data_IF_381371223384
#
_entry.id   IF_381371223384
#
_cell.length_a   1.000
_cell.length_b   1.000
_cell.length_c   1.000
_cell.angle_alpha   90.00
_cell.angle_beta   90.00
_cell.angle_gamma   90.00
#
_symmetry.space_group_name_H-M   'P 1'
#
loop_
_entity.id
_entity.type
_entity.pdbx_description
1 polymer ?
#
# COMPACT_ATOMS: atom_id res chain seq x y z
N UNK A 1 -10.59 22.04 40.70
CA UNK A 1 -10.07 21.34 39.28
C UNK A 1 -9.17 20.90 39.54
N UNK A 2 -8.85 19.49 39.46
CA UNK A 2 -8.26 18.11 38.93
C UNK A 2 -8.96 16.54 39.42
N UNK A 3 -9.30 16.30 38.36
CA UNK A 3 -9.51 15.02 38.41
C UNK A 3 -9.88 14.51 36.82
N UNK A 4 -9.91 15.16 36.10
CA UNK A 4 -9.85 15.18 34.75
C UNK A 4 -8.62 14.26 34.17
N UNK A 5 -7.58 14.27 34.49
CA UNK A 5 -6.27 13.66 34.05
C UNK A 5 -5.73 12.28 33.75
N UNK A 6 -6.63 11.43 34.36
CA UNK A 6 -6.52 10.13 34.19
C UNK A 6 -7.91 8.94 33.15
N UNK A 7 -8.82 9.94 33.27
CA UNK A 7 -10.06 9.31 32.45
C UNK A 7 -10.16 9.87 31.00
N UNK A 8 -9.74 11.05 31.28
CA UNK A 8 -9.40 11.87 29.65
C UNK A 8 -8.26 10.71 28.92
N UNK A 9 -6.84 10.24 29.30
CA UNK A 9 -5.85 9.76 29.03
C UNK A 9 -6.41 8.29 28.45
N UNK A 10 -7.34 7.34 29.33
CA UNK A 10 -8.00 6.12 29.35
C UNK A 10 -9.03 6.12 28.35
N UNK A 11 -10.12 7.65 28.00
CA UNK A 11 -10.65 7.96 26.77
C UNK A 11 -9.49 7.97 25.43
N UNK A 12 -8.61 8.97 25.65
CA UNK A 12 -7.80 8.86 24.34
C UNK A 12 -7.06 7.54 23.81
N UNK A 13 -6.71 6.67 24.83
CA UNK A 13 -6.27 5.72 24.59
C UNK A 13 -7.42 4.60 23.58
N UNK A 14 -8.32 4.40 24.40
CA UNK A 14 -9.34 4.05 24.04
C UNK A 14 -9.79 3.92 22.50
N UNK A 15 -9.90 5.51 22.45
CA UNK A 15 -10.86 6.04 20.75
C UNK A 15 -9.28 6.02 19.53
N UNK A 16 -8.03 6.09 20.56
CA UNK A 16 -7.37 5.86 19.35
C UNK A 16 -6.90 4.28 19.30
N UNK A 17 -7.22 3.08 19.49
CA UNK A 17 -7.06 1.71 19.59
C UNK A 17 -8.03 1.03 18.95
N UNK A 18 -9.38 2.15 19.17
CA UNK A 18 -10.70 2.00 17.70
C UNK A 18 -10.29 2.61 16.48
N UNK A 19 -9.51 3.31 16.50
CA UNK A 19 -9.18 3.94 15.25
C UNK A 19 -9.93 5.09 14.81
N UNK A 20 -10.45 5.93 15.70
CA UNK A 20 -11.68 6.87 15.62
C UNK A 20 -10.64 8.14 14.70
N UNK A 21 -9.35 7.86 15.42
CA UNK A 21 -8.79 9.42 14.48
C UNK A 21 -8.79 9.37 13.21
N UNK A 22 -8.30 8.00 12.42
CA UNK A 22 -8.16 7.62 11.28
C UNK A 22 -9.26 7.40 10.39
N UNK A 23 -10.68 7.01 10.96
CA UNK A 23 -11.67 7.34 10.81
C UNK A 23 -12.20 8.71 9.98
N UNK A 24 -11.81 9.92 10.90
CA UNK A 24 -12.12 11.06 10.47
C UNK A 24 -11.35 11.64 9.65
N UNK A 25 -9.96 11.04 9.83
CA UNK A 25 -9.13 11.27 8.28
C UNK A 25 -8.96 10.67 7.00
N UNK A 26 -9.90 9.83 7.32
CA UNK A 26 -10.43 9.33 5.94
C UNK A 26 -11.79 9.84 6.05
N UNK A 27 -12.79 10.17 6.43
CA UNK A 27 -13.75 11.16 5.66
C UNK A 27 -13.06 12.15 5.49
N UNK A 28 -12.49 13.19 6.06
CA UNK A 28 -12.05 14.60 5.62
C UNK A 28 -11.12 14.39 4.41
N UNK A 29 -10.60 13.66 4.40
CA UNK A 29 -9.94 13.07 2.93
C UNK A 29 -10.65 12.88 1.73
N UNK A 30 -12.05 11.92 2.45
CA UNK A 30 -12.84 11.27 1.40
C UNK A 30 -14.03 12.98 0.76
N UNK A 31 -14.06 13.61 1.91
CA UNK A 31 -14.94 15.12 1.16
C UNK A 31 -14.20 16.02 0.28
N UNK A 32 -12.82 15.99 1.07
CA UNK A 32 -11.87 16.83 0.15
C UNK A 32 -11.64 16.73 -1.06
N UNK A 33 -11.40 15.05 -1.22
CA UNK A 33 -11.12 15.13 -2.83
C UNK A 33 -12.71 15.15 -3.66
N UNK A 34 -13.90 15.14 -2.76
CA UNK A 34 -15.25 15.58 -2.99
C UNK A 34 -15.15 16.78 -3.98
N UNK A 35 -14.70 17.39 -3.20
CA UNK A 35 -14.94 19.37 -3.28
C UNK A 35 -13.96 19.33 -4.54
N UNK A 36 -12.42 18.67 -4.51
CA UNK A 36 -11.65 19.11 -5.56
C UNK A 36 -12.40 18.94 -6.89
N UNK A 37 -12.63 17.40 -6.87
CA UNK A 37 -12.82 16.51 -8.03
C UNK A 37 -14.27 17.66 -8.88
N UNK A 38 -14.95 18.15 -8.14
CA UNK A 38 -16.42 19.00 -8.41
C UNK A 38 -15.55 20.14 -8.91
N UNK A 39 -14.78 20.60 -8.56
CA UNK A 39 -14.13 22.42 -8.52
C UNK A 39 -14.23 22.44 -10.61
N UNK A 40 -14.40 23.60 -10.58
CA UNK A 40 -13.53 24.39 -11.64
C UNK A 40 -12.69 25.21 -11.38
N UNK A 41 -12.30 25.72 -10.17
CA UNK A 41 -11.12 26.50 -9.97
C UNK A 41 -9.82 26.05 -10.35
N UNK A 42 -9.03 26.82 -11.09
CA UNK A 42 -7.86 26.69 -11.59
C UNK A 42 -7.13 26.66 -10.58
N UNK A 43 -7.18 27.23 -9.51
CA UNK A 43 -6.48 27.22 -7.94
C UNK A 43 -6.50 25.58 -7.92
N UNK A 44 -7.15 25.19 -7.99
CA UNK A 44 -7.28 23.38 -7.43
C UNK A 44 -6.98 22.46 -8.59
N UNK A 45 -6.60 22.91 -9.62
CA UNK A 45 -6.75 21.70 -10.99
C UNK A 45 -4.84 20.43 -10.71
N UNK A 46 -3.84 21.92 -9.86
CA UNK A 46 -3.31 20.61 -9.45
C UNK A 46 -3.53 19.52 -8.36
N UNK A 47 -4.35 19.66 -7.75
CA UNK A 47 -4.92 18.78 -6.63
C UNK A 47 -5.95 17.92 -7.53
N UNK A 48 -6.29 17.46 -8.49
CA UNK A 48 -6.52 17.11 -9.29
C UNK A 48 -6.15 15.27 -9.45
N UNK A 49 -6.92 14.44 -9.19
CA UNK A 49 -6.11 12.96 -9.24
C UNK A 49 -5.74 12.85 -10.48
N UNK A 50 -4.06 12.36 -10.83
CA UNK A 50 -3.47 12.16 -11.90
C UNK A 50 -3.07 10.99 -11.70
N UNK A 51 -3.61 10.04 -11.20
CA UNK A 51 -3.36 8.41 -11.14
C UNK A 51 -3.18 7.68 -12.37
N UNK A 52 -1.59 8.00 -12.92
CA UNK A 52 -2.11 6.92 -14.41
C UNK A 52 -1.25 5.60 -13.73
N UNK A 53 -1.53 4.35 -14.06
CA UNK A 53 -1.20 3.21 -13.85
C UNK A 53 -1.18 2.48 -15.60
N UNK A 54 -0.03 1.57 -16.16
CA UNK A 54 -0.16 0.78 -17.44
C UNK A 54 -1.33 -0.16 -17.32
N UNK A 55 -2.06 0.11 -17.83
CA UNK A 55 -3.46 -1.24 -17.64
C UNK A 55 -2.97 -2.48 -18.06
N UNK A 56 -1.65 -2.40 -18.47
CA UNK A 56 -1.25 -4.20 -19.30
C UNK A 56 0.03 -4.90 -18.29
N UNK A 57 -0.44 -3.98 -17.22
CA UNK A 57 0.41 -4.70 -15.93
C UNK A 57 -0.59 -6.27 -14.91
N UNK A 58 -0.87 -6.95 -15.05
CA UNK A 58 -1.32 -7.74 -14.57
C UNK A 58 -1.67 -7.72 -12.87
N UNK A 59 0.08 -7.61 -12.65
CA UNK A 59 0.12 -6.96 -11.32
C UNK A 59 -0.40 -5.94 -10.82
N UNK A 60 -0.37 -4.77 -10.89
CA UNK A 60 -1.11 -3.85 -10.35
C UNK A 60 -2.42 -4.40 -10.16
N UNK A 61 -3.49 -4.63 -11.05
CA UNK A 61 -4.81 -5.18 -11.31
C UNK A 61 -4.86 -6.42 -9.91
N UNK A 62 -4.26 -6.92 -9.57
CA UNK A 62 -3.64 -8.19 -8.86
C UNK A 62 -3.73 -7.44 -7.21
N UNK A 63 -2.99 -6.22 -7.28
CA UNK A 63 -2.46 -5.20 -5.48
C UNK A 63 -3.53 -4.86 -5.76
N UNK A 64 -3.82 -3.94 -6.39
CA UNK A 64 -5.04 -3.17 -6.42
C UNK A 64 -6.20 -3.82 -5.78
N UNK A 65 -6.80 -5.30 -6.59
CA UNK A 65 -7.95 -6.12 -6.01
C UNK A 65 -7.81 -6.56 -4.28
N UNK A 66 -6.56 -6.96 -4.13
CA UNK A 66 -6.09 -7.11 -2.91
C UNK A 66 -6.04 -6.09 -1.99
N UNK A 67 -5.50 -4.79 -2.50
CA UNK A 67 -5.96 -3.82 -1.07
C UNK A 67 -7.12 -3.47 -1.13
N UNK A 68 -8.47 -3.42 -2.21
CA UNK A 68 -9.61 -3.20 -2.04
C UNK A 68 -10.06 -4.40 -1.17
N UNK A 69 -9.88 -5.74 -1.30
CA UNK A 69 -10.02 -6.32 -0.44
C UNK A 69 -10.31 -6.25 0.87
N UNK A 70 -9.00 -6.36 1.57
CA UNK A 70 -8.49 -5.67 2.86
C UNK A 70 -9.19 -5.19 3.15
N UNK A 71 -9.29 -3.66 2.64
CA UNK A 71 -9.84 -2.35 2.83
C UNK A 71 -11.45 -2.42 3.12
N UNK A 72 -12.19 -3.44 2.30
CA UNK A 72 -13.54 -3.75 2.93
C UNK A 72 -13.78 -5.00 3.73
N UNK A 73 -12.86 -5.87 3.86
CA UNK A 73 -13.10 -6.58 5.17
C UNK A 73 -13.14 -5.58 6.34
N UNK A 74 -12.38 -5.05 6.73
CA UNK A 74 -12.09 -3.74 7.58
C UNK A 74 -12.70 -2.64 7.75
N UNK A 75 -13.72 -2.60 6.90
CA UNK A 75 -15.33 -1.50 6.70
C UNK A 75 -14.61 -0.39 6.61
N UNK A 76 -13.38 -0.14 6.16
CA UNK A 76 -12.53 0.61 5.81
C UNK A 76 -13.73 1.58 4.36
N UNK A 77 -14.62 2.39 4.97
CA UNK A 77 -15.74 2.16 3.54
C UNK A 77 -14.76 3.83 2.95
N UNK A 78 -15.36 5.02 3.58
CA UNK A 78 -14.52 6.01 3.16
C UNK A 78 -13.35 6.09 2.55
N UNK A 79 -12.19 5.08 2.62
CA UNK A 79 -10.89 4.90 2.01
C UNK A 79 -11.26 4.32 0.38
N UNK A 80 -12.23 3.43 0.62
CA UNK A 80 -12.93 2.82 -0.77
C UNK A 80 -13.18 3.58 -1.35
N UNK A 81 -14.19 4.74 -1.04
CA UNK A 81 -14.63 5.78 -2.17
C UNK A 81 -14.08 6.71 -2.23
N UNK A 82 -12.68 7.20 -1.60
CA UNK A 82 -11.99 8.39 -2.06
C UNK A 82 -10.71 7.40 -3.13
N UNK A 83 -10.49 6.30 -2.91
CA UNK A 83 -9.94 5.34 -3.95
C UNK A 83 -10.54 5.53 -5.39
N UNK A 84 -11.97 5.19 -5.78
CA UNK A 84 -12.54 5.52 -6.62
C UNK A 84 -12.81 6.89 -7.45
N UNK A 85 -12.84 8.02 -6.28
CA UNK A 85 -12.95 9.27 -6.98
C UNK A 85 -11.78 9.15 -7.88
N UNK A 86 -10.37 9.24 -7.05
CA UNK A 86 -9.02 9.74 -7.72
C UNK A 86 -8.81 8.58 -8.81
N UNK A 87 -8.99 7.18 -8.86
CA UNK A 87 -9.13 6.35 -9.27
C UNK A 87 -10.19 5.72 -9.90
N UNK A 88 -10.91 5.94 -11.22
CA UNK A 88 -11.85 5.20 -11.91
C UNK A 88 -12.35 3.48 -12.06
N UNK A 89 -10.47 2.81 -12.12
CA UNK A 89 -11.15 1.99 -12.32
C UNK A 89 -10.29 0.94 -11.27
N UNK A 90 -10.70 1.51 -10.02
CA UNK A 90 -10.61 1.13 -9.02
C UNK A 90 -12.10 -0.25 -8.81
N UNK A 91 -11.76 -1.74 -8.63
CA UNK A 91 -12.69 -3.29 -8.94
C UNK A 91 -13.52 -2.66 -7.71
N UNK A 92 -14.55 -3.02 -8.53
CA UNK A 92 -15.91 -2.95 -7.72
C UNK A 92 -15.78 -4.59 -6.77
N UNK A 93 -15.39 -5.84 -7.72
CA UNK A 93 -15.12 -7.31 -7.36
C UNK A 93 -14.17 -7.64 -7.56
N UNK A 94 -13.29 -8.24 -6.24
CA UNK A 94 -11.71 -8.19 -6.13
C UNK A 94 -11.50 -9.58 -6.36
N UNK A 95 -12.73 -11.00 -6.83
CA UNK A 95 -11.69 -12.20 -6.17
C UNK A 95 -12.21 -12.75 -5.29
N UNK A 96 -11.53 -12.29 -4.61
CA UNK A 96 -11.15 -12.54 -2.97
C UNK A 96 -12.81 -13.43 -2.44
N UNK A 97 -12.75 -14.49 -2.20
CA UNK A 97 -14.06 -14.94 -1.37
C UNK A 97 -14.12 -15.15 0.11
N UNK A 98 -12.67 -15.42 0.54
CA UNK A 98 -12.36 -16.20 1.65
C UNK A 98 -11.68 -14.16 2.72
N UNK A 99 -11.54 -14.25 3.74
CA UNK A 99 -10.92 -13.39 4.41
C UNK A 99 -9.76 -13.75 4.69
N UNK A 100 -9.60 -15.31 5.00
CA UNK A 100 -8.50 -15.96 5.52
C UNK A 100 -7.43 -16.21 3.88
N UNK A 101 -7.97 -16.18 3.21
CA UNK A 101 -7.42 -15.95 1.90
C UNK A 101 -6.00 -14.58 1.65
N UNK A 102 -6.81 -13.27 1.77
CA UNK A 102 -6.68 -12.02 1.89
C UNK A 102 -5.27 -11.93 3.03
N UNK A 103 -5.53 -12.62 4.36
CA UNK A 103 -4.36 -12.81 5.60
C UNK A 103 -3.23 -13.17 4.82
N UNK A 104 -3.18 -14.86 4.30
CA UNK A 104 -2.21 -15.57 4.07
C UNK A 104 -1.44 -14.93 2.83
N UNK A 105 -2.12 -13.98 2.00
CA UNK A 105 -1.34 -13.26 0.72
C UNK A 105 -0.51 -12.30 1.41
N UNK A 106 -1.03 -11.45 2.78
CA UNK A 106 -0.18 -10.81 3.24
C UNK A 106 1.00 -11.00 4.30
N UNK A 107 0.51 -12.56 4.42
CA UNK A 107 1.63 -13.05 5.46
C UNK A 107 2.83 -13.70 4.88
N UNK A 108 2.46 -14.14 3.33
CA UNK A 108 3.53 -14.77 2.49
C UNK A 108 4.67 -13.62 2.00
N UNK A 109 3.67 -12.11 2.23
CA UNK A 109 3.72 -10.79 1.04
C UNK A 109 5.21 -10.56 2.61
N UNK A 110 4.74 -10.30 3.83
CA UNK A 110 5.41 -10.00 5.11
C UNK A 110 6.39 -10.63 5.34
N UNK A 111 6.84 -12.34 4.91
CA UNK A 111 7.51 -13.44 5.06
C UNK A 111 8.58 -13.00 3.88
N UNK A 112 8.15 -12.60 2.89
CA UNK A 112 8.90 -12.51 1.54
C UNK A 112 10.01 -11.03 2.05
N UNK A 113 9.25 -10.27 2.98
CA UNK A 113 9.91 -9.26 2.83
C UNK A 113 10.63 -9.13 4.25
N UNK A 114 10.43 -9.72 5.17
CA UNK A 114 11.54 -9.93 6.19
C UNK A 114 12.98 -10.96 6.17
N UNK A 115 12.75 -11.38 5.07
CA UNK A 115 14.11 -12.63 4.60
C UNK A 115 14.65 -11.61 3.68
N UNK A 116 13.96 -11.06 2.95
CA UNK A 116 14.83 -10.07 1.55
C UNK A 116 15.20 -8.67 2.07
N UNK A 117 14.57 -7.82 3.52
CA UNK A 117 15.26 -7.06 3.78
C UNK A 117 16.36 -7.32 4.63
N UNK A 118 16.75 -8.49 5.22
CA UNK A 118 17.62 -8.97 5.82
C UNK A 118 18.68 -9.24 5.53
N UNK A 119 18.61 -9.56 3.52
CA UNK A 119 19.65 -9.47 2.62
C UNK A 119 20.29 -8.56 2.00
N UNK A 120 21.98 -8.54 2.11
CA UNK A 120 22.39 -7.38 1.25
C UNK A 120 22.55 -7.23 -0.13
N UNK A 121 22.96 -6.22 -0.85
CA UNK A 121 23.13 -6.49 -2.08
C UNK A 121 23.93 -7.58 -2.66
N UNK A 122 24.80 -7.68 -2.33
CA UNK A 122 25.92 -9.09 -2.89
C UNK A 122 24.75 -10.22 -2.66
N UNK A 123 24.39 -10.50 -1.09
CA UNK A 123 23.53 -11.71 -1.36
C UNK A 123 22.22 -11.85 -2.64
N UNK A 124 21.86 -10.71 -2.59
CA UNK A 124 20.11 -10.71 -3.64
C UNK A 124 21.05 -10.65 -5.17
N UNK A 125 22.35 -10.27 -5.35
CA UNK A 125 23.34 -10.71 -6.35
C UNK A 125 23.41 -12.36 -6.31
N UNK A 126 24.40 -12.88 -5.61
CA UNK A 126 24.26 -13.99 -5.46
C UNK A 126 23.49 -15.25 -5.70
N UNK A 127 21.93 -14.37 -5.27
CA UNK A 127 20.58 -15.38 -5.13
C UNK A 127 20.07 -15.46 -6.46
N UNK A 128 20.55 -14.28 -7.34
CA UNK A 128 19.56 -14.05 -8.66
C UNK A 128 20.49 -14.68 -10.01
N UNK A 129 21.98 -14.73 -9.45
CA UNK A 129 22.59 -15.18 -10.33
C UNK A 129 22.87 -17.09 -10.30
N UNK A 130 22.32 -17.36 -9.29
CA UNK A 130 21.78 -19.25 -9.10
C UNK A 130 20.58 -19.15 -9.49
N UNK A 131 19.69 -18.58 -9.13
CA UNK A 131 18.07 -18.75 -9.73
C UNK A 131 18.09 -18.38 -11.25
N UNK A 132 18.57 -17.77 -12.15
CA UNK A 132 18.63 -17.33 -13.28
C UNK A 132 19.50 -17.92 -14.52
N UNK A 133 20.72 -18.55 -13.76
CA UNK A 133 21.63 -19.41 -14.85
C UNK A 133 22.28 -18.63 -15.94
N UNK A 134 22.38 -17.48 -15.48
CA UNK A 134 22.69 -16.41 -16.15
C UNK A 134 24.40 -16.96 -16.35
N UNK A 135 25.36 -17.20 -17.09
CA UNK A 135 27.04 -17.96 -16.94
C UNK A 135 27.50 -16.14 -16.03
N UNK A 136 28.12 -16.64 -15.36
CA UNK A 136 28.74 -15.35 -14.57
C UNK A 136 29.09 -14.77 -16.13
N UNK A 137 29.83 -13.53 -15.79
CA UNK A 137 30.78 -12.78 -16.70
C UNK A 137 32.10 -12.93 -16.22
N UNK A 138 32.92 -13.50 -17.39
CA UNK A 138 34.13 -13.83 -16.97
C UNK A 138 35.26 -12.96 -16.77
N UNK A 139 35.49 -13.08 -15.40
CA UNK A 139 36.62 -12.22 -14.74
C UNK A 139 37.84 -11.97 -15.64
N UNK A 140 37.88 -11.10 -16.17
CA UNK A 140 39.16 -10.84 -17.01
C UNK A 140 40.44 -10.48 -15.75
N UNK A 141 41.27 -11.78 -16.12
CA UNK A 141 42.32 -11.53 -15.18
C UNK A 141 42.87 -9.77 -15.96
N UNK A 142 43.10 -8.94 -14.87
CA UNK A 142 44.33 -8.21 -15.17
C UNK A 142 45.64 -8.76 -15.66
N UNK A 143 46.16 -8.43 -16.68
CA UNK A 143 47.82 -9.32 -16.95
C UNK A 143 48.55 -8.76 -15.96
N UNK A 144 49.13 -9.22 -15.54
CA UNK A 144 50.77 -9.15 -14.35
C UNK A 144 51.12 -8.50 -15.28
N UNK A 145 51.82 -7.27 -15.06
CA UNK A 145 52.52 -6.36 -15.68
C UNK A 145 53.82 -7.09 -14.87
N UNK A 146 54.76 -7.34 -16.14
CA UNK A 146 56.38 -7.70 -15.97
C UNK A 146 57.00 -6.51 -15.69
#
# INVERSE_FOLDING_TARGET
MKAASSADEELKDYMYNKGVTCNIQARLLHETCNEIQNSDSAALSSLQPQIRIERNVDAWEEAVCLVVAYLKRYRMKETVQTMRKEFAATPAHTGYKKGSEVDDIFDALFDIIERDMKKSFEERVDHFIKTTQIEEPARKQRPRRK
#
